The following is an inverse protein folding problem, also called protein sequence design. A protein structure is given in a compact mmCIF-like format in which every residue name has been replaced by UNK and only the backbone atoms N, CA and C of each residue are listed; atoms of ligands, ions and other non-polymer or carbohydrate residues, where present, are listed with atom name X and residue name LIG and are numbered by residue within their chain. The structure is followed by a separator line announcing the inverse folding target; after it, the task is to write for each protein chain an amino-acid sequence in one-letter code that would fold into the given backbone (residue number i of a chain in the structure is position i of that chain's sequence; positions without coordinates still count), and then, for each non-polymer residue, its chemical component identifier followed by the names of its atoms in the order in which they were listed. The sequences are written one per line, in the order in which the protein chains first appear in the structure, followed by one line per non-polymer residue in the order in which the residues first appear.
data_IF_230192039541
#
_entry.id   IF_230192039541
#
_cell.length_a   1.000
_cell.length_b   1.000
_cell.length_c   1.000
_cell.angle_alpha   90.00
_cell.angle_beta   90.00
_cell.angle_gamma   90.00
#
_symmetry.space_group_name_H-M   'P 1'
#
loop_
_entity.id
_entity.type
_entity.pdbx_description
1 polymer ?
#
# COMPACT_ATOMS: atom_id res chain seq x y z
N UNK A 1 -15.44 31.51 -15.18
CA UNK A 1 -15.14 30.66 -16.10
C UNK A 1 -14.49 29.49 -15.01
N UNK A 2 -14.55 28.84 -14.06
CA UNK A 2 -14.28 28.19 -13.39
C UNK A 2 -14.11 26.90 -13.69
N UNK A 3 -13.13 26.12 -14.42
CA UNK A 3 -12.73 24.77 -14.57
C UNK A 3 -12.57 24.63 -13.19
N UNK A 4 -13.66 23.48 -12.84
CA UNK A 4 -13.39 22.86 -11.50
C UNK A 4 -12.98 21.27 -11.50
N UNK A 5 -11.76 21.56 -10.38
CA UNK A 5 -11.04 20.33 -10.55
C UNK A 5 -11.69 19.39 -9.95
N UNK A 6 -12.33 18.23 -10.58
CA UNK A 6 -12.25 16.55 -10.38
C UNK A 6 -11.58 16.24 -9.71
N UNK A 7 -11.10 16.77 -7.77
CA UNK A 7 -10.35 16.44 -6.97
C UNK A 7 -11.44 14.67 -6.73
N UNK A 8 -11.21 13.55 -7.11
CA UNK A 8 -11.19 12.66 -6.18
C UNK A 8 -10.17 12.70 -4.99
N UNK A 9 -10.98 12.88 -4.11
CA UNK A 9 -10.49 13.05 -2.71
C UNK A 9 -9.89 11.72 -2.14
N UNK A 10 -9.10 11.72 -1.17
CA UNK A 10 -8.96 10.64 -0.51
C UNK A 10 -10.47 10.03 0.04
N UNK A 11 -10.87 8.57 -0.60
CA UNK A 11 -12.10 8.12 -0.11
C UNK A 11 -11.73 7.47 1.48
N UNK A 12 -13.01 7.72 2.03
CA UNK A 12 -13.84 7.78 3.44
C UNK A 12 -13.12 6.33 3.50
N UNK A 13 -12.54 5.00 3.04
CA UNK A 13 -12.41 3.79 2.72
C UNK A 13 -10.36 3.92 2.66
N UNK A 14 -10.30 4.82 2.88
CA UNK A 14 -8.51 4.21 3.12
C UNK A 14 -8.17 5.12 4.64
N UNK A 15 -7.05 4.62 5.52
CA UNK A 15 -7.06 4.84 6.78
C UNK A 15 -6.52 3.44 7.52
N UNK A 16 -5.79 3.65 8.46
CA UNK A 16 -5.74 2.73 9.46
C UNK A 16 -6.66 2.66 10.67
N UNK A 17 -7.47 1.64 10.40
CA UNK A 17 -8.39 1.45 11.87
C UNK A 17 -7.88 0.58 12.59
N UNK A 18 -8.32 0.46 13.98
CA UNK A 18 -8.23 -0.13 15.31
C UNK A 18 -7.33 -1.51 15.47
N UNK A 19 -7.85 -2.09 14.10
CA UNK A 19 -7.28 -3.84 14.18
C UNK A 19 -6.89 -4.41 12.79
N UNK A 20 -6.68 -3.11 11.74
CA UNK A 20 -6.38 -3.61 10.64
C UNK A 20 -6.51 -2.47 9.54
N UNK A 21 -5.89 -2.37 8.48
CA UNK A 21 -6.30 -1.56 6.97
C UNK A 21 -7.80 -2.23 6.69
N UNK A 22 -8.26 -0.83 6.07
CA UNK A 22 -9.95 -1.13 5.12
C UNK A 22 -9.82 -2.37 4.42
N UNK A 23 -10.74 -3.07 4.44
CA UNK A 23 -11.51 -4.86 3.36
C UNK A 23 -10.91 -3.89 1.94
N UNK A 24 -10.36 -4.89 1.26
CA UNK A 24 -10.94 -4.70 -0.02
C UNK A 24 -12.17 -4.84 -0.33
N UNK A 25 -12.59 -3.95 -1.55
CA UNK A 25 -14.36 -4.15 -2.21
C UNK A 25 -13.96 -5.09 -2.49
N UNK A 26 -15.48 -5.60 -3.39
CA UNK A 26 -15.88 -6.62 -4.25
C UNK A 26 -15.18 -6.72 -5.27
N UNK A 27 -14.81 -5.50 -5.97
CA UNK A 27 -13.91 -5.48 -7.09
C UNK A 27 -12.58 -5.82 -7.30
N UNK A 28 -12.46 -6.93 -8.60
CA UNK A 28 -11.20 -7.40 -8.22
C UNK A 28 -9.68 -6.59 -8.60
N UNK A 29 -9.84 -5.12 -8.14
CA UNK A 29 -8.73 -4.40 -8.71
C UNK A 29 -8.46 -4.25 -7.16
N UNK A 30 -8.07 -4.64 -5.93
CA UNK A 30 -7.68 -4.64 -4.63
C UNK A 30 -6.88 -6.20 -4.32
N UNK A 31 -5.54 -5.57 -3.49
CA UNK A 31 -4.68 -6.61 -3.03
C UNK A 31 -4.60 -6.63 -1.61
N UNK A 32 -4.87 -7.51 -0.67
CA UNK A 32 -4.34 -7.11 0.51
C UNK A 32 -3.84 -8.23 1.28
N UNK A 33 -2.50 -8.23 2.25
CA UNK A 33 -1.83 -9.34 2.48
C UNK A 33 -2.52 -9.78 3.64
N UNK A 34 -1.92 -10.55 4.46
CA UNK A 34 -2.50 -11.20 5.64
C UNK A 34 -3.96 -11.55 6.08
N UNK A 35 -4.99 -10.49 6.25
CA UNK A 35 -6.53 -11.43 6.94
C UNK A 35 -6.97 -12.03 5.87
N UNK A 36 -6.89 -11.83 4.59
CA UNK A 36 -7.62 -12.49 2.96
C UNK A 36 -6.60 -13.58 2.30
N UNK A 37 -5.81 -13.82 3.25
CA UNK A 37 -5.45 -15.07 2.70
C UNK A 37 -6.28 -16.32 3.32
N UNK A 38 -6.54 -17.77 2.03
CA UNK A 38 -5.74 -17.89 1.11
C UNK A 38 -6.24 -17.10 -0.31
N UNK A 39 -7.33 -16.47 0.10
CA UNK A 39 -7.51 -15.75 -1.33
C UNK A 39 -6.82 -14.47 -1.32
N UNK A 40 -6.20 -14.47 -1.00
CA UNK A 40 -4.97 -12.25 -0.93
C UNK A 40 -3.83 -13.33 -0.64
N UNK A 41 -3.16 -12.30 -0.84
CA UNK A 41 -1.42 -12.88 -0.29
C UNK A 41 -0.78 -12.76 0.46
N UNK A 42 0.49 -13.63 0.36
CA UNK A 42 1.06 -13.88 2.33
C UNK A 42 1.41 -12.76 2.63
N UNK A 43 1.47 -12.68 4.39
CA UNK A 43 1.85 -12.23 5.23
C UNK A 43 2.98 -10.97 4.77
N UNK A 44 3.35 -10.10 5.15
CA UNK A 44 5.23 -9.39 5.20
C UNK A 44 5.36 -9.92 6.64
N UNK A 45 6.86 -9.82 6.98
CA UNK A 45 7.50 -9.81 8.53
C UNK A 45 8.51 -9.15 8.52
N UNK A 46 8.52 -8.09 9.24
CA UNK A 46 10.01 -7.38 9.52
C UNK A 46 10.76 -8.53 10.49
N UNK A 47 11.81 -8.10 9.53
CA UNK A 47 13.12 -8.85 10.44
C UNK A 47 12.78 -7.81 12.04
N UNK A 48 13.14 -8.86 12.64
CA UNK A 48 13.25 -8.54 14.75
C UNK A 48 14.42 -7.85 14.97
N UNK A 49 15.52 -7.65 14.36
CA UNK A 49 16.68 -6.94 14.44
C UNK A 49 16.25 -5.22 14.33
N UNK A 50 15.32 -5.11 13.36
CA UNK A 50 15.37 -3.89 13.23
C UNK A 50 14.72 -3.23 14.67
N UNK A 51 14.77 -2.28 15.03
CA UNK A 51 14.00 -1.25 15.82
C UNK A 51 13.04 -0.76 15.42
N UNK A 52 12.09 -0.54 15.99
CA UNK A 52 10.47 -0.49 15.60
C UNK A 52 10.74 1.13 14.93
N UNK A 53 11.32 2.10 15.92
CA UNK A 53 11.25 3.66 15.05
C UNK A 53 12.17 3.59 13.82
N UNK A 54 13.38 2.65 13.41
CA UNK A 54 14.01 2.61 11.73
C UNK A 54 13.12 1.98 10.65
N UNK A 55 12.12 1.15 11.51
CA UNK A 55 10.99 0.22 10.64
C UNK A 55 10.48 1.09 9.40
N UNK A 56 9.60 2.09 9.91
CA UNK A 56 9.11 2.80 8.72
C UNK A 56 9.64 3.81 8.41
N UNK A 57 10.98 4.54 8.45
CA UNK A 57 11.74 5.46 7.86
C UNK A 57 12.04 4.46 6.65
N UNK A 58 13.01 3.30 6.95
CA UNK A 58 12.97 2.01 5.80
C UNK A 58 12.02 1.92 4.71
N UNK A 59 10.94 1.50 5.05
CA UNK A 59 9.91 1.33 4.16
C UNK A 59 9.81 2.61 3.88
N UNK A 60 9.78 3.47 3.87
CA UNK A 60 9.36 4.86 3.11
C UNK A 60 10.14 4.87 2.06
N UNK A 61 11.74 4.80 2.07
CA UNK A 61 12.38 4.69 1.27
C UNK A 61 12.46 3.89 0.10
N UNK A 62 11.47 2.75 0.28
CA UNK A 62 11.72 1.81 -0.90
C UNK A 62 10.34 2.06 -1.60
N UNK A 63 9.16 2.50 -0.84
CA UNK A 63 8.31 3.14 -1.35
C UNK A 63 8.52 4.08 -2.13
N UNK A 64 9.30 5.38 -2.08
CA UNK A 64 10.02 6.87 -2.89
C UNK A 64 10.33 5.71 -3.83
N UNK A 65 11.50 4.98 -3.68
CA UNK A 65 12.33 4.51 -5.04
C UNK A 65 11.54 3.71 -5.93
N UNK A 66 10.03 3.52 -5.81
CA UNK A 66 8.63 2.53 -6.96
C UNK A 66 9.03 3.84 -7.48
N UNK A 67 8.71 3.16 -9.15
CA UNK A 67 8.24 3.99 -10.35
C UNK A 67 6.76 4.30 -9.67
N UNK A 68 6.83 6.32 -10.17
CA UNK A 68 5.38 6.71 -10.10
C UNK A 68 4.35 6.59 -8.51
N UNK A 69 5.68 6.77 -7.67
CA UNK A 69 4.85 6.66 -6.31
C UNK A 69 4.81 7.66 -5.51
N UNK A 70 4.09 8.38 -4.86
CA UNK A 70 4.13 9.88 -4.18
C UNK A 70 3.47 9.34 -2.83
N UNK A 71 4.36 9.37 -1.53
CA UNK A 71 3.90 9.53 -0.06
C UNK A 71 3.36 10.38 0.19
N UNK A 72 2.44 10.76 0.59
CA UNK A 72 1.04 11.35 0.60
C UNK A 72 0.79 11.07 2.42
N UNK A 73 0.69 10.59 3.09
CA UNK A 73 0.63 10.38 4.55
C UNK A 73 2.24 9.28 5.46
N UNK A 74 2.49 9.54 6.45
CA UNK A 74 3.92 8.75 7.08
C UNK A 74 3.02 9.74 8.57
N UNK A 75 3.00 8.28 9.30
CA UNK A 75 2.91 7.90 10.59
C UNK A 75 4.27 7.23 11.31
N UNK A 76 4.38 6.90 12.35
CA UNK A 76 5.86 5.73 12.89
C UNK A 76 4.97 4.10 12.65
N UNK A 77 3.38 4.34 12.31
CA UNK A 77 2.88 2.85 11.70
C UNK A 77 2.17 2.78 11.10
N UNK A 78 2.05 3.78 10.11
CA UNK A 78 1.18 3.99 8.96
C UNK A 78 1.84 4.54 7.71
N UNK A 79 1.81 4.30 6.56
CA UNK A 79 2.22 4.64 5.37
C UNK A 79 0.72 4.66 4.67
N UNK A 80 0.33 6.11 3.70
CA UNK A 80 -0.06 5.75 2.66
C UNK A 80 0.41 6.48 1.44
N UNK A 81 0.66 5.70 0.01
CA UNK A 81 1.26 6.11 -1.33
C UNK A 81 0.14 6.41 -2.05
N UNK A 82 0.12 7.52 -3.34
CA UNK A 82 -0.46 7.24 -4.15
C UNK A 82 0.33 6.57 -5.69
N UNK A 83 -0.24 6.13 -6.23
CA UNK A 83 0.69 5.94 -7.40
C UNK A 83 -0.28 6.10 -8.83
N UNK A 84 0.51 6.50 -10.04
CA UNK A 84 -0.36 6.96 -10.80
C UNK A 84 -0.23 6.58 -12.28
N UNK A 85 -1.23 5.88 -13.30
CA UNK A 85 -0.94 5.39 -14.13
C UNK A 85 -0.86 6.31 -15.00
N UNK A 86 0.48 5.73 -16.23
CA UNK A 86 0.97 6.31 -17.18
C UNK A 86 0.30 7.17 -18.51
N UNK A 87 -0.81 6.50 -18.85
CA UNK A 87 -1.58 6.79 -19.99
C UNK A 87 -3.40 7.27 -19.55
N UNK A 88 -4.09 6.62 -18.57
CA UNK A 88 -4.93 7.35 -18.08
C UNK A 88 -4.90 8.02 -16.82
N UNK A 89 -4.48 8.40 -16.37
CA UNK A 89 -3.88 9.28 -15.27
C UNK A 89 -4.94 8.70 -13.87
N UNK A 90 -5.43 7.18 -13.83
CA UNK A 90 -5.74 6.61 -12.50
C UNK A 90 -4.68 6.79 -11.20
N UNK A 91 -5.09 6.72 -10.36
CA UNK A 91 -4.83 7.01 -8.94
C UNK A 91 -5.35 5.57 -7.93
N UNK A 92 -4.33 5.17 -8.11
CA UNK A 92 -3.91 4.17 -6.94
C UNK A 92 -3.59 3.65 -5.64
N UNK A 93 -3.82 3.68 -4.61
CA UNK A 93 -3.77 3.88 -3.11
C UNK A 93 -3.35 2.25 -3.09
N UNK A 94 -1.46 2.83 -2.38
CA UNK A 94 -0.96 1.47 -1.44
C UNK A 94 -0.98 2.36 0.03
N UNK A 95 -1.55 1.19 0.35
CA UNK A 95 -1.45 1.56 2.43
C UNK A 95 -0.57 0.68 3.10
N UNK A 96 0.67 0.78 3.78
CA UNK A 96 0.96 -0.11 4.94
C UNK A 96 0.90 0.21 6.10
N UNK A 97 0.56 -1.03 7.05
CA UNK A 97 0.30 -0.85 8.20
C UNK A 97 1.40 -1.30 9.02
N UNK A 98 2.26 -1.47 10.51
CA UNK A 98 2.97 -2.06 10.81
C UNK A 98 2.36 -2.39 11.96
N UNK A 99 1.64 -3.89 12.31
CA UNK A 99 0.95 -4.51 13.16
C UNK A 99 1.80 -4.74 14.42
N UNK A 100 1.82 -4.84 15.48
CA UNK A 100 1.80 -5.58 17.24
C UNK A 100 2.95 -6.26 16.75
N UNK A 101 2.83 -7.32 15.80
CA UNK A 101 3.42 -8.70 15.81
C UNK A 101 4.68 -8.53 14.44
N UNK A 102 4.51 -7.53 14.22
CA UNK A 102 5.66 -7.17 13.17
C UNK A 102 5.29 -7.63 11.85
N UNK A 103 4.01 -7.70 11.85
CA UNK A 103 3.50 -8.04 10.42
C UNK A 103 3.22 -6.65 9.41
N UNK A 104 3.55 -6.45 8.61
CA UNK A 104 3.41 -5.59 7.70
C UNK A 104 2.08 -6.22 6.68
N UNK A 105 1.07 -5.26 6.99
CA UNK A 105 -0.56 -5.27 6.41
C UNK A 105 -0.41 -4.48 5.50
N UNK A 106 -0.64 -4.81 3.93
CA UNK A 106 -0.31 -4.06 2.34
C UNK A 106 -1.48 -4.20 1.90
N UNK A 107 -2.14 -2.89 1.52
CA UNK A 107 -3.63 -3.20 1.04
C UNK A 107 -2.81 -2.08 -0.46
N UNK A 108 -3.01 -2.28 -1.76
CA UNK A 108 -2.84 -1.88 -2.81
C UNK A 108 -4.41 -2.21 -3.47
N UNK A 109 -5.16 -0.83 -3.91
CA UNK A 109 -6.40 -1.04 -4.61
C UNK A 109 -6.64 0.80 -5.56
N UNK A 110 -7.23 0.48 -6.57
CA UNK A 110 -7.96 1.44 -6.98
C UNK A 110 -8.75 2.20 -6.70
N UNK A 111 -9.18 3.60 -7.07
CA UNK A 111 -9.32 4.49 -6.45
C UNK A 111 -11.26 4.37 -7.21
N UNK A 112 -10.95 4.15 -8.72
CA UNK A 112 -11.98 3.75 -9.64
C UNK A 112 -11.57 3.15 -10.67
N UNK A 113 -12.94 1.91 -11.27
CA UNK A 113 -12.56 1.27 -12.39
C UNK A 113 -13.25 0.07 -11.71
N UNK A 114 -13.26 -0.94 -12.22
CA UNK A 114 -13.33 -2.22 -11.92
C UNK A 114 -12.15 -3.40 -11.88
N UNK A 115 -11.39 -2.88 -13.21
CA UNK A 115 -9.98 -4.05 -13.73
C UNK A 115 -9.23 -2.91 -13.50
N UNK A 116 -7.94 -3.99 -13.03
CA UNK A 116 -6.62 -2.52 -13.02
C UNK A 116 -5.70 -4.28 -13.98
N UNK A 117 -6.14 -4.83 -14.62
CA UNK A 117 -4.69 -6.01 -15.37
C UNK A 117 -4.34 -6.26 -14.67
N UNK A 118 -4.17 -6.69 -13.13
CA UNK A 118 -3.38 -7.13 -12.10
C UNK A 118 -2.23 -6.08 -11.64
N UNK A 119 -2.13 -4.99 -12.14
CA UNK A 119 -1.44 -3.69 -11.65
C UNK A 119 -0.96 -3.92 -10.20
N UNK A 120 -2.09 -3.90 -9.32
CA UNK A 120 -2.23 -3.81 -8.15
C UNK A 120 -1.49 -4.91 -7.37
N UNK A 121 -1.71 -6.27 -8.03
CA UNK A 121 -0.98 -7.36 -8.01
C UNK A 121 0.40 -7.29 -7.88
N UNK A 122 1.11 -6.62 -9.26
CA UNK A 122 2.21 -6.94 -9.37
C UNK A 122 2.68 -5.38 -8.32
N UNK A 123 2.16 -4.83 -8.18
CA UNK A 123 2.42 -3.47 -6.99
C UNK A 123 3.31 -4.38 -5.47
N UNK A 124 2.29 -4.87 -5.33
CA UNK A 124 2.72 -5.57 -3.66
C UNK A 124 3.68 -6.64 -3.75
N UNK A 125 3.97 -7.22 -5.36
CA UNK A 125 4.99 -8.39 -5.37
C UNK A 125 6.50 -7.49 -5.65
N UNK A 126 6.15 -6.38 -6.48
CA UNK A 126 7.43 -5.47 -6.31
C UNK A 126 7.92 -4.70 -4.70
N UNK A 127 6.69 -4.36 -3.96
CA UNK A 127 7.23 -4.01 -2.89
C UNK A 127 7.56 -4.99 -1.99
N UNK A 128 7.15 -6.37 -2.41
CA UNK A 128 7.72 -7.20 -1.14
C UNK A 128 9.37 -7.71 -1.71
N UNK A 129 9.42 -7.55 -3.13
CA UNK A 129 11.23 -7.92 -3.62
C UNK A 129 12.04 -7.05 -2.86
N UNK A 130 11.58 -5.35 -3.34
CA UNK A 130 12.34 -4.64 -2.95
C UNK A 130 12.57 -4.22 -1.21
N UNK A 131 11.30 -4.47 -0.34
CA UNK A 131 11.72 -4.84 1.03
C UNK A 131 12.61 -5.99 1.25
N UNK A 132 12.29 -7.32 0.72
CA UNK A 132 13.32 -8.43 0.65
C UNK A 132 15.26 -7.92 0.45
N UNK A 133 14.98 -7.26 -0.67
CA UNK A 133 16.40 -6.27 -0.92
C UNK A 133 16.80 -5.90 -0.57
N UNK A 134 16.18 -4.68 0.55
CA UNK A 134 16.71 -4.13 1.18
C UNK A 134 17.07 -4.41 2.66
N UNK A 135 16.77 -5.52 2.83
CA UNK A 135 16.94 -6.62 4.60
C UNK A 135 15.64 -6.27 5.24
N UNK A 136 14.92 -5.74 5.37
CA UNK A 136 13.63 -5.38 5.87
C UNK A 136 12.69 -6.62 6.44
N UNK A 137 12.46 -7.67 5.62
CA UNK A 137 11.71 -8.77 5.63
C UNK A 137 12.22 -9.93 5.93
N UNK A 138 11.89 -10.49 6.77
CA UNK A 138 11.89 -11.87 7.77
C UNK A 138 12.18 -13.09 6.68
#
# INVERSE_FOLDING_TARGET
MLLGACWAGVPDTIGARTDGLAPCPSTPNCVHTGMRHPRGTKGLFARGDIGRRYLMPRIREVVESMPRSTVVTVTDQYLHAEFRSRIFRFVDDLEILIAPNRELLVRSASRVGSGDMGVNAARVEELRRLLAEAEILR
#
